data_IF_228407717531
#
_entry.id   IF_228407717531
#
_cell.length_a   1.000
_cell.length_b   1.000
_cell.length_c   1.000
_cell.angle_alpha   90.00
_cell.angle_beta   90.00
_cell.angle_gamma   90.00
#
_symmetry.space_group_name_H-M   'P 1'
#
loop_
_entity.id
_entity.type
_entity.pdbx_description
1 polymer ?
#
# COMPACT_ATOMS: atom_id res chain seq x y z
N UNK A 1 19.17 38.05 -3.21
CA UNK A 1 18.15 37.05 -3.37
C UNK A 1 16.87 36.79 -2.43
N UNK A 2 15.78 36.60 -3.83
CA UNK A 2 14.68 36.64 -3.30
C UNK A 2 14.22 35.18 -2.06
N UNK A 3 13.90 35.43 -0.85
CA UNK A 3 13.56 34.43 -0.11
C UNK A 3 11.71 34.39 -0.50
N UNK A 4 11.65 33.50 -1.28
CA UNK A 4 10.14 33.16 -1.10
C UNK A 4 9.39 33.27 -0.16
N UNK A 5 9.11 33.88 0.93
CA UNK A 5 8.21 33.75 1.63
C UNK A 5 7.06 33.07 1.44
N UNK A 6 6.88 32.02 1.60
CA UNK A 6 5.97 31.04 1.17
C UNK A 6 4.56 31.54 2.29
N UNK A 7 3.80 31.54 2.10
CA UNK A 7 2.64 31.48 2.78
C UNK A 7 2.35 30.77 3.86
N UNK A 8 1.63 30.90 5.16
CA UNK A 8 1.51 30.38 6.18
C UNK A 8 0.58 29.07 5.64
N UNK A 9 -0.26 29.79 4.66
CA UNK A 9 -1.62 28.80 4.14
C UNK A 9 -0.53 27.75 3.16
N UNK A 10 -0.19 27.79 2.62
CA UNK A 10 0.54 27.05 1.39
C UNK A 10 1.53 26.24 2.36
N UNK A 11 2.20 26.48 3.18
CA UNK A 11 3.14 25.70 4.52
C UNK A 11 2.19 24.33 5.15
N UNK A 12 1.28 24.91 5.54
CA UNK A 12 -0.26 24.33 6.25
C UNK A 12 -0.61 23.27 5.42
N UNK A 13 -0.69 23.80 3.72
CA UNK A 13 -1.87 22.53 2.81
C UNK A 13 -0.64 22.14 2.80
N UNK A 14 0.45 22.22 2.21
CA UNK A 14 1.44 21.35 1.80
C UNK A 14 1.77 20.05 3.17
N UNK A 15 1.76 20.29 4.38
CA UNK A 15 2.54 19.41 5.44
C UNK A 15 0.89 18.86 5.45
N UNK A 16 -0.33 19.06 5.61
CA UNK A 16 -1.38 18.31 5.72
C UNK A 16 -1.60 17.12 4.85
N UNK A 17 -1.15 17.39 3.40
CA UNK A 17 -1.40 16.54 2.03
C UNK A 17 -0.56 15.46 2.61
N UNK A 18 0.49 16.08 2.87
CA UNK A 18 1.64 14.63 3.10
C UNK A 18 1.36 14.09 4.65
N UNK A 19 0.70 14.34 5.58
CA UNK A 19 0.36 13.79 6.88
C UNK A 19 -0.86 12.77 6.10
N UNK A 20 -1.89 13.21 5.09
CA UNK A 20 -2.66 12.41 4.65
C UNK A 20 -2.42 11.37 3.31
N UNK A 21 -1.43 11.74 3.37
CA UNK A 21 -0.65 10.40 2.03
C UNK A 21 -0.09 9.73 3.07
N UNK A 22 0.16 10.02 4.15
CA UNK A 22 1.29 9.38 4.97
C UNK A 22 0.35 8.06 5.51
N UNK A 23 -0.75 8.78 6.24
CA UNK A 23 -1.69 7.98 7.26
C UNK A 23 -2.44 7.12 5.65
N UNK A 24 -2.91 7.29 4.95
CA UNK A 24 -3.71 6.16 3.63
C UNK A 24 -2.94 5.48 3.47
N UNK A 25 -1.23 5.51 3.45
CA UNK A 25 -0.33 4.26 3.27
C UNK A 25 -0.28 3.79 3.81
N UNK A 26 -0.62 4.10 5.35
CA UNK A 26 -0.75 3.33 6.47
C UNK A 26 -2.10 2.08 6.69
N UNK A 27 -2.68 2.97 6.10
CA UNK A 27 -4.27 1.94 5.95
C UNK A 27 -3.78 0.47 5.09
N UNK A 28 -3.58 1.14 3.87
CA UNK A 28 -3.22 0.15 2.72
C UNK A 28 -2.18 -1.45 3.49
N UNK A 29 -1.85 -0.89 4.44
CA UNK A 29 -0.42 -1.43 5.04
C UNK A 29 -1.30 -2.38 6.20
N UNK A 30 -2.20 -1.55 6.88
CA UNK A 30 -2.88 -2.29 7.35
C UNK A 30 -3.66 -3.35 7.03
N UNK A 31 -4.06 -3.83 5.69
CA UNK A 31 -4.77 -4.91 5.38
C UNK A 31 -4.12 -5.76 5.35
N UNK A 32 -5.14 -7.01 6.30
CA UNK A 32 -4.71 -7.94 6.39
C UNK A 32 -3.83 -8.39 5.69
N UNK A 33 -2.74 -9.33 6.40
CA UNK A 33 -1.71 -10.09 5.45
C UNK A 33 -2.84 -11.23 4.88
N UNK A 34 -2.09 -11.26 3.59
CA UNK A 34 -2.95 -12.40 2.90
C UNK A 34 -3.21 -13.50 3.92
N UNK A 35 -4.18 -13.93 3.90
CA UNK A 35 -5.08 -14.84 4.30
C UNK A 35 -3.49 -16.39 4.92
N UNK A 36 -3.33 -16.01 6.02
CA UNK A 36 -2.76 -17.54 5.96
C UNK A 36 -3.08 -19.23 5.54
N UNK A 37 -2.42 -19.80 4.67
CA UNK A 37 -2.66 -20.96 4.07
C UNK A 37 -3.55 -21.82 4.89
N UNK A 38 -4.85 -22.99 4.50
CA UNK A 38 -5.25 -23.49 5.75
C UNK A 38 -5.06 -24.90 5.93
N UNK A 39 -3.28 -24.69 5.64
CA UNK A 39 -3.05 -26.09 5.82
C UNK A 39 -2.39 -26.94 4.56
N UNK A 40 -1.37 -27.66 5.41
CA UNK A 40 -1.01 -28.54 3.94
C UNK A 40 -1.83 -29.21 3.01
N UNK A 41 -2.83 -29.88 3.92
CA UNK A 41 -4.26 -30.26 2.82
C UNK A 41 -5.12 -29.23 2.41
N UNK A 42 -5.06 -27.85 2.44
CA UNK A 42 -6.03 -27.08 1.51
C UNK A 42 -5.97 -27.62 -0.28
N UNK A 43 -7.43 -27.62 -0.46
CA UNK A 43 -7.20 -27.36 -2.04
C UNK A 43 -6.71 -25.80 -2.45
N UNK A 44 -5.57 -26.27 -3.52
CA UNK A 44 -4.86 -25.07 -4.23
C UNK A 44 -6.40 -24.47 -5.04
N UNK A 45 -5.90 -23.04 -4.73
CA UNK A 45 -7.42 -22.51 -4.99
C UNK A 45 -7.08 -21.59 -6.69
N UNK A 46 -6.34 -22.17 -7.32
CA UNK A 46 -5.79 -22.39 -8.57
C UNK A 46 -6.14 -23.73 -9.35
N UNK A 47 -6.66 -23.49 -10.79
CA UNK A 47 -7.23 -24.93 -11.26
C UNK A 47 -6.25 -25.29 -11.69
N UNK A 48 -6.20 -27.04 -11.40
CA UNK A 48 -5.46 -27.68 -12.21
C UNK A 48 -4.49 -27.69 -13.50
N UNK A 49 -5.59 -27.12 -14.16
CA UNK A 49 -5.28 -26.85 -15.94
C UNK A 49 -3.98 -25.73 -16.54
N UNK A 50 -3.99 -24.73 -15.17
CA UNK A 50 -2.51 -23.81 -15.64
C UNK A 50 -1.52 -24.58 -15.95
N UNK A 51 -1.36 -24.22 -17.30
CA UNK A 51 0.47 -25.19 -17.57
C UNK A 51 1.62 -24.71 -16.77
N UNK A 52 2.03 -25.77 -15.78
CA UNK A 52 3.17 -25.40 -14.91
C UNK A 52 4.61 -25.22 -16.03
N UNK A 53 5.08 -23.99 -15.95
CA UNK A 53 6.27 -24.03 -16.61
C UNK A 53 7.26 -24.76 -16.53
N UNK A 54 7.39 -25.91 -16.83
CA UNK A 54 8.22 -26.50 -16.84
C UNK A 54 9.80 -25.84 -17.45
N UNK A 55 11.04 -26.43 -16.41
CA UNK A 55 12.08 -25.33 -16.68
C UNK A 55 12.64 -26.38 -17.31
#
# INVERSE_FOLDING_TARGET
MSKRVISIPIRVGVLAALLSIMLGGCDLLREPPVPDWPGPHAPYPFPDNIPHRTE
#
